data_IF_548491457091
#
_entry.id   IF_548491457091
#
_cell.length_a   1.000
_cell.length_b   1.000
_cell.length_c   1.000
_cell.angle_alpha   90.00
_cell.angle_beta   90.00
_cell.angle_gamma   90.00
#
_symmetry.space_group_name_H-M   'P 1'
#
loop_
_entity.id
_entity.type
_entity.pdbx_description
1 polymer ?
#
# COMPACT_ATOMS: atom_id res chain seq x y z
N UNK A 1 -15.53 18.74 3.62
CA UNK A 1 -14.30 18.74 3.23
C UNK A 1 -13.33 19.31 3.82
N UNK A 2 -11.90 18.22 3.88
CA UNK A 2 -11.11 18.76 5.15
C UNK A 2 -10.10 19.57 3.76
N UNK A 3 -9.68 20.29 4.52
CA UNK A 3 -8.88 22.19 4.08
C UNK A 3 -7.87 20.79 3.74
N UNK A 4 -6.78 21.42 2.45
CA UNK A 4 -5.35 20.79 2.65
C UNK A 4 -4.23 20.85 3.71
N UNK A 5 -4.11 21.64 4.58
CA UNK A 5 -3.34 21.56 5.43
C UNK A 5 -3.65 20.82 6.61
N UNK A 6 -4.57 20.00 6.66
CA UNK A 6 -4.92 19.31 7.79
C UNK A 6 -4.87 17.49 6.96
N UNK A 7 -4.28 17.95 6.28
CA UNK A 7 -3.89 16.03 5.85
C UNK A 7 -2.67 15.96 5.44
N UNK A 8 -2.26 14.77 6.35
CA UNK A 8 -0.59 14.15 6.58
C UNK A 8 -0.52 13.93 5.28
N UNK A 9 -0.28 12.44 5.05
CA UNK A 9 0.34 12.14 3.59
C UNK A 9 -0.77 11.70 2.65
N UNK A 10 -0.96 12.10 1.39
CA UNK A 10 -1.67 11.99 0.61
C UNK A 10 -1.57 11.80 -0.83
N UNK A 11 -2.06 10.93 -1.45
CA UNK A 11 -1.55 10.46 -2.98
C UNK A 11 -2.69 10.37 -3.55
N UNK A 12 -2.92 10.28 -5.13
CA UNK A 12 -3.64 9.99 -5.74
C UNK A 12 -3.66 8.60 -6.53
N UNK A 13 -4.66 7.81 -6.45
CA UNK A 13 -4.56 6.52 -7.48
C UNK A 13 -5.20 6.89 -8.93
N UNK A 14 -4.51 6.32 -10.05
CA UNK A 14 -5.16 6.27 -11.44
C UNK A 14 -6.41 4.94 -11.28
N UNK A 15 -7.50 5.40 -11.72
CA UNK A 15 -8.77 4.41 -12.09
C UNK A 15 -8.75 3.78 -13.64
N UNK A 16 -9.53 3.44 -14.06
CA UNK A 16 -10.29 3.12 -15.43
C UNK A 16 -10.72 4.12 -15.74
N UNK A 17 -10.51 4.24 -17.00
CA UNK A 17 -10.37 5.52 -18.07
C UNK A 17 -9.82 7.07 -17.58
N UNK A 18 -11.21 7.43 -17.12
CA UNK A 18 -9.80 9.37 -16.76
C UNK A 18 -10.21 9.25 -14.91
N UNK A 19 -10.97 8.31 -14.41
CA UNK A 19 -11.25 8.24 -13.08
C UNK A 19 -10.01 8.40 -11.98
N UNK A 20 -9.83 9.35 -10.85
CA UNK A 20 -9.05 9.13 -10.33
C UNK A 20 -9.76 8.82 -8.54
N UNK A 21 -9.14 8.28 -7.80
CA UNK A 21 -9.45 7.97 -6.03
C UNK A 21 -8.09 9.25 -5.48
N UNK A 22 -8.76 9.55 -4.40
CA UNK A 22 -7.76 10.34 -4.02
C UNK A 22 -7.98 9.45 -2.07
N UNK A 23 -6.40 9.37 -2.03
CA UNK A 23 -6.25 8.54 -0.67
C UNK A 23 -5.27 9.53 0.64
N UNK A 24 -5.67 9.74 1.71
CA UNK A 24 -4.98 10.71 2.34
C UNK A 24 -5.28 10.32 3.97
N UNK A 25 -3.69 10.38 5.02
CA UNK A 25 -3.69 10.04 6.21
C UNK A 25 -4.04 11.39 7.30
N UNK A 26 -4.29 11.46 8.31
CA UNK A 26 -4.42 12.42 9.38
C UNK A 26 -2.62 12.52 9.43
N UNK A 27 -2.58 14.01 10.06
CA UNK A 27 -1.14 14.08 10.08
C UNK A 27 -0.96 13.76 11.22
N UNK A 28 0.61 12.96 11.24
CA UNK A 28 0.96 12.57 12.41
C UNK A 28 1.60 13.50 13.71
N UNK A 29 1.37 12.83 14.45
CA UNK A 29 2.00 13.16 16.06
C UNK A 29 3.46 13.74 15.82
N UNK A 30 3.94 14.93 16.61
CA UNK A 30 5.51 14.67 16.86
C UNK A 30 5.84 13.76 17.68
N UNK A 31 6.83 13.12 16.90
CA UNK A 31 7.52 12.02 18.13
C UNK A 31 7.42 10.71 17.59
N UNK A 32 6.18 10.64 17.01
CA UNK A 32 5.99 9.24 16.77
C UNK A 32 6.37 8.72 15.14
N UNK A 33 6.75 7.55 14.83
CA UNK A 33 6.92 6.92 13.48
C UNK A 33 5.28 6.77 12.69
N UNK A 34 4.97 7.18 11.82
CA UNK A 34 3.86 6.91 10.89
C UNK A 34 4.59 5.69 10.45
N UNK A 35 3.03 4.82 10.87
CA UNK A 35 2.76 2.98 9.72
C UNK A 35 2.05 3.17 8.79
N UNK A 36 1.93 3.45 7.19
CA UNK A 36 0.80 3.80 6.43
C UNK A 36 0.74 2.48 5.86
N UNK A 37 -0.76 1.90 5.24
CA UNK A 37 -1.14 1.25 4.57
C UNK A 37 -1.79 1.94 3.25
N UNK A 38 -0.79 1.35 2.02
CA UNK A 38 -0.82 2.06 0.65
C UNK A 38 -0.90 0.73 -0.33
N UNK A 39 -1.65 1.33 -1.18
CA UNK A 39 -1.65 0.44 -2.29
C UNK A 39 -0.80 0.85 -3.69
N UNK A 40 -0.43 -0.13 -4.37
CA UNK A 40 0.96 0.40 -5.04
C UNK A 40 0.73 1.51 -5.61
N UNK A 41 -0.29 1.83 -6.16
CA UNK A 41 -0.65 2.82 -6.82
C UNK A 41 0.40 4.49 -6.16
N UNK A 42 0.68 4.28 -5.14
CA UNK A 42 1.44 4.97 -4.60
C UNK A 42 3.23 5.17 -4.88
N UNK A 43 3.40 4.09 -5.43
CA UNK A 43 4.70 3.75 -5.99
C UNK A 43 4.29 3.67 -7.57
N UNK A 44 3.67 3.57 -8.27
CA UNK A 44 3.30 3.81 -9.29
C UNK A 44 2.42 5.40 -9.76
N UNK A 45 2.38 6.21 -9.14
CA UNK A 45 2.21 7.28 -8.78
C UNK A 45 2.77 8.32 -8.07
N UNK A 46 4.38 8.34 -8.15
CA UNK A 46 5.08 9.17 -7.19
C UNK A 46 4.66 10.20 -6.81
N UNK A 47 5.25 11.01 -8.32
CA UNK A 47 4.62 12.43 -8.45
C UNK A 47 3.49 12.57 -7.95
N UNK A 48 2.50 12.49 -7.54
CA UNK A 48 1.06 12.47 -6.78
C UNK A 48 1.33 12.72 -5.21
N UNK A 49 2.31 12.12 -4.78
CA UNK A 49 2.50 11.76 -2.91
C UNK A 49 2.95 13.30 -2.61
N UNK A 50 2.40 13.78 -1.72
CA UNK A 50 2.57 14.76 -0.72
C UNK A 50 2.92 14.18 0.62
N UNK A 51 3.65 15.11 1.48
CA UNK A 51 4.78 15.55 1.25
C UNK A 51 5.63 15.01 -0.10
N UNK A 52 5.93 16.10 -0.93
CA UNK A 52 7.03 15.98 -1.58
C UNK A 52 8.34 15.33 -1.23
N UNK A 53 8.90 14.57 -1.19
CA UNK A 53 10.20 13.61 -0.74
C UNK A 53 9.88 12.67 0.65
N UNK A 54 8.39 12.63 0.69
CA UNK A 54 7.93 11.42 2.22
C UNK A 54 8.73 10.13 1.75
N UNK A 55 8.70 9.95 0.26
CA UNK A 55 8.74 8.60 0.22
C UNK A 55 10.44 7.87 0.25
N UNK A 56 11.46 8.88 -0.07
CA UNK A 56 12.80 8.87 -0.42
C UNK A 56 13.06 8.72 1.04
N UNK A 57 12.47 9.13 2.04
CA UNK A 57 13.13 8.88 3.58
C UNK A 57 11.97 7.46 4.15
N UNK A 58 11.13 7.15 3.56
CA UNK A 58 10.48 5.68 4.01
C UNK A 58 11.11 4.76 4.16
N UNK A 59 10.81 3.55 5.14
CA UNK A 59 11.08 2.13 5.06
C UNK A 59 9.83 1.67 3.82
N UNK A 60 9.76 1.39 2.68
CA UNK A 60 8.96 1.02 1.83
C UNK A 60 8.87 -0.74 2.03
N UNK A 61 7.99 -1.36 2.50
CA UNK A 61 7.85 -2.69 3.00
C UNK A 61 6.61 -3.26 2.25
N UNK A 62 7.01 -4.11 0.50
CA UNK A 62 5.71 -4.49 0.25
C UNK A 62 5.35 -5.86 0.56
N UNK A 63 4.09 -6.03 0.50
CA UNK A 63 3.35 -6.81 1.02
C UNK A 63 2.95 -7.93 -0.52
N UNK A 64 3.57 -8.80 -0.41
CA UNK A 64 3.85 -9.94 -1.96
C UNK A 64 2.58 -10.93 -1.90
N UNK A 65 2.14 -11.22 -3.10
CA UNK A 65 1.14 -12.40 -3.04
C UNK A 65 1.31 -12.48 -4.84
N UNK A 66 1.34 -13.85 -5.49
CA UNK A 66 0.86 -13.84 -6.96
C UNK A 66 -0.23 -13.74 -6.95
N UNK A 67 -0.02 -13.38 -8.91
CA UNK A 67 -1.23 -13.00 -9.20
C UNK A 67 -2.54 -13.51 -9.11
N UNK A 68 -2.56 -14.89 -9.75
CA UNK A 68 -3.82 -16.03 -9.56
C UNK A 68 -4.46 -15.70 -7.65
N UNK A 69 -3.39 -15.92 -6.60
CA UNK A 69 -3.66 -15.33 -5.20
C UNK A 69 -4.71 -13.73 -5.12
N UNK A 70 -3.61 -13.38 -5.48
CA UNK A 70 -4.49 -11.43 -5.39
C UNK A 70 -5.67 -11.70 -6.43
N UNK A 71 -6.05 -12.33 -7.68
CA UNK A 71 -7.75 -12.45 -8.18
C UNK A 71 -8.17 -13.23 -7.61
N UNK A 72 -7.96 -14.20 -6.62
CA UNK A 72 -8.65 -15.40 -6.26
C UNK A 72 -9.43 -14.33 -4.74
N UNK A 73 -8.55 -13.85 -4.18
CA UNK A 73 -8.77 -12.76 -3.01
C UNK A 73 -9.37 -11.62 -3.39
N UNK A 74 -9.29 -11.20 -4.54
CA UNK A 74 -10.28 -9.77 -4.35
C UNK A 74 -11.78 -10.41 -4.96
N UNK A 75 -12.22 -11.75 -5.56
CA UNK A 75 -12.98 -12.46 -6.23
C UNK A 75 -13.93 -12.51 -4.77
N UNK A 76 -13.50 -12.89 -3.69
CA UNK A 76 -13.67 -13.42 -2.33
C UNK A 76 -13.91 -12.48 -1.82
N UNK A 77 -13.08 -11.57 -1.55
CA UNK A 77 -13.61 -10.08 -0.89
C UNK A 77 -14.61 -9.03 -1.60
N UNK A 78 -14.71 -9.21 -2.83
CA UNK A 78 -15.69 -8.25 -3.59
C UNK A 78 -16.31 -9.06 -4.55
N UNK A 79 -17.24 -9.60 -4.44
CA UNK A 79 -18.01 -10.47 -5.51
C UNK A 79 -19.02 -9.30 -6.14
N UNK A 80 -19.49 -8.40 -5.28
CA UNK A 80 -19.98 -7.39 -6.23
C UNK A 80 -19.50 -6.97 -7.17
N UNK A 81 -18.13 -6.45 -6.41
CA UNK A 81 -17.25 -5.92 -7.82
C UNK A 81 -17.01 -6.53 -8.69
N UNK A 82 -16.66 -7.45 -8.99
CA UNK A 82 -16.67 -9.10 -9.78
C UNK A 82 -17.87 -8.81 -10.60
N UNK A 83 -18.98 -8.82 -10.25
CA UNK A 83 -20.06 -8.74 -10.88
C UNK A 83 -20.54 -7.28 -11.80
N UNK A 84 -20.84 -6.15 -11.19
CA UNK A 84 -20.60 -4.69 -11.31
C UNK A 84 -19.99 -3.85 -12.25
N UNK A 85 -18.74 -4.56 -12.35
CA UNK A 85 -17.41 -3.28 -12.43
C UNK A 85 -16.31 -4.18 -12.61
N UNK A 86 -16.71 -5.19 -13.85
CA UNK A 86 -15.34 -5.75 -14.42
C UNK A 86 -14.20 -5.12 -15.14
N UNK A 87 -14.51 -4.20 -15.30
CA UNK A 87 -13.18 -3.22 -15.89
C UNK A 87 -11.97 -2.25 -14.93
N UNK A 88 -13.02 -2.26 -13.39
CA UNK A 88 -12.32 -1.98 -12.50
C UNK A 88 -11.78 -3.29 -11.63
N UNK A 89 -12.46 -4.24 -11.69
CA UNK A 89 -11.46 -5.75 -11.82
C UNK A 89 -10.39 -5.90 -12.20
N UNK A 90 -10.02 -5.74 -13.52
CA UNK A 90 -9.09 -5.96 -14.55
C UNK A 90 -7.78 -4.46 -14.05
N UNK A 91 -8.32 -3.56 -14.12
CA UNK A 91 -7.51 -2.62 -13.75
C UNK A 91 -6.80 -2.59 -12.52
N UNK A 92 -7.86 -3.11 -11.48
CA UNK A 92 -6.78 -3.30 -10.00
C UNK A 92 -6.11 -4.72 -10.30
N UNK A 93 -6.08 -5.93 -11.36
CA UNK A 93 -5.29 -6.61 -11.06
C UNK A 93 -3.87 -6.57 -12.77
N UNK A 94 -4.25 -5.41 -13.19
CA UNK A 94 -2.89 -5.49 -14.39
C UNK A 94 -2.04 -4.58 -13.82
N UNK A 95 -2.03 -4.25 -12.56
CA UNK A 95 -0.90 -3.69 -11.59
C UNK A 95 0.05 -5.16 -10.88
N UNK A 96 0.81 -6.07 -12.01
CA UNK A 96 1.70 -7.25 -11.30
C UNK A 96 1.97 -6.98 -10.02
N UNK A 97 2.10 -7.61 -8.90
CA UNK A 97 2.54 -7.91 -7.85
C UNK A 97 4.38 -7.22 -7.79
N UNK A 98 4.86 -7.68 -9.04
CA UNK A 98 6.39 -7.48 -8.73
C UNK A 98 7.09 -5.86 -9.32
N UNK A 99 6.08 -5.37 -9.85
CA UNK A 99 5.94 -4.05 -10.08
C UNK A 99 6.89 -3.00 -9.11
N UNK A 100 5.95 -3.51 -7.49
CA UNK A 100 6.79 -2.62 -6.52
C UNK A 100 8.28 -2.92 -6.01
N UNK A 101 8.82 -3.95 -6.58
CA UNK A 101 10.04 -4.24 -6.06
C UNK A 101 11.16 -3.62 -6.16
N UNK A 102 11.31 -2.34 -6.90
CA UNK A 102 12.73 -2.14 -7.22
C UNK A 102 12.61 -0.92 -5.89
N UNK A 103 11.50 -0.82 -5.70
CA UNK A 103 10.91 0.16 -4.45
C UNK A 103 10.92 0.17 -3.08
N UNK A 104 10.98 -1.80 -3.03
CA UNK A 104 10.71 -1.92 -1.78
C UNK A 104 11.89 -2.46 -1.15
N UNK A 105 12.10 -1.63 -0.10
CA UNK A 105 13.33 -2.53 0.59
C UNK A 105 13.22 -3.57 1.69
N UNK A 106 11.94 -4.08 1.77
CA UNK A 106 11.53 -5.50 2.13
C UNK A 106 10.62 -5.94 1.71
N UNK A 107 10.58 -7.26 1.10
CA UNK A 107 9.48 -7.93 0.40
C UNK A 107 9.19 -9.06 1.53
N UNK A 108 7.63 -9.09 1.86
CA UNK A 108 6.96 -9.85 2.72
C UNK A 108 5.97 -10.66 2.32
N UNK A 109 6.50 -12.16 2.09
CA UNK A 109 5.61 -12.83 1.43
C UNK A 109 4.07 -13.33 1.59
N UNK A 110 3.49 -12.91 1.49
CA UNK A 110 1.86 -13.32 1.71
C UNK A 110 0.79 -14.40 1.18
N UNK A 111 1.46 -15.58 0.87
CA UNK A 111 0.46 -16.41 0.74
C UNK A 111 0.68 -17.36 0.46
N UNK A 112 -0.20 -19.08 0.69
CA UNK A 112 0.78 -20.17 1.07
C UNK A 112 0.87 -20.65 1.90
N UNK A 113 1.95 -21.34 2.74
CA UNK A 113 3.01 -21.34 3.61
C UNK A 113 3.14 -20.21 4.81
N UNK A 114 3.25 -18.97 3.94
CA UNK A 114 4.09 -17.81 4.22
C UNK A 114 2.73 -16.76 5.25
N UNK A 115 1.63 -17.47 4.74
CA UNK A 115 0.71 -16.28 5.36
C UNK A 115 0.47 -16.32 7.01
N UNK A 116 0.68 -17.26 7.35
CA UNK A 116 1.00 -17.62 8.61
C UNK A 116 1.84 -17.21 9.59
N UNK A 117 3.51 -17.02 8.66
CA UNK A 117 4.62 -16.38 9.29
C UNK A 117 4.76 -15.28 9.12
N UNK A 118 3.46 -14.85 8.02
CA UNK A 118 4.29 -12.98 7.76
C UNK A 118 3.01 -12.06 8.61
N UNK A 119 2.60 -12.49 9.63
CA UNK A 119 1.93 -11.89 10.89
C UNK A 119 3.20 -11.80 11.71
N UNK A 120 3.32 -12.92 12.27
CA UNK A 120 4.51 -13.07 12.84
C UNK A 120 6.39 -11.92 12.43
N UNK A 121 6.26 -12.20 11.50
CA UNK A 121 7.35 -11.17 10.44
C UNK A 121 7.32 -9.81 10.57
N UNK A 122 6.14 -9.54 10.44
CA UNK A 122 5.42 -7.93 10.50
C UNK A 122 5.73 -8.04 11.75
N UNK A 123 5.28 -8.61 12.63
CA UNK A 123 5.53 -7.76 14.05
C UNK A 123 6.60 -7.98 14.74
N UNK A 124 7.66 -8.90 14.59
CA UNK A 124 9.01 -8.94 14.62
C UNK A 124 9.90 -7.53 13.87
N UNK A 125 10.19 -7.42 12.84
CA UNK A 125 9.68 -6.45 11.88
C UNK A 125 9.91 -5.01 12.89
N UNK A 126 8.25 -4.71 13.09
CA UNK A 126 7.69 -3.64 14.05
C UNK A 126 8.64 -3.34 15.68
N UNK A 127 8.63 -4.58 15.96
CA UNK A 127 9.45 -4.68 17.22
C UNK A 127 10.64 -4.04 17.62
N UNK A 128 11.49 -4.31 16.25
CA UNK A 128 12.92 -3.99 15.81
C UNK A 128 13.29 -2.81 15.42
N UNK A 129 12.08 -2.07 14.94
CA UNK A 129 12.10 -0.99 14.34
C UNK A 129 11.93 -0.20 15.80
N UNK A 130 11.15 -0.46 16.47
CA UNK A 130 10.64 0.55 18.21
C UNK A 130 11.81 0.45 18.84
N UNK A 131 12.96 -0.59 19.13
CA UNK A 131 14.40 -0.62 19.65
C UNK A 131 15.31 0.84 19.29
N UNK A 132 15.65 0.80 17.53
CA UNK A 132 16.39 1.41 17.07
C UNK A 132 15.69 2.98 17.07
N UNK A 133 15.09 3.05 17.47
CA UNK A 133 14.20 4.51 17.19
C UNK A 133 13.78 5.54 18.72
N UNK A 134 13.77 4.68 19.65
CA UNK A 134 14.42 4.92 20.59
C UNK A 134 15.22 5.11 21.47
N UNK A 135 15.68 6.48 21.69
CA UNK A 135 16.88 6.53 22.31
C UNK A 135 17.67 5.57 23.56
#
# INVERSE_FOLDING_TARGET
>A
MVVREEIGMHWVRKMEGTRTESYGFLPVEPGVIPIYSANNAVINNRGSVTPNGVLEKALIVAIYAPEDIRRNRLFERSPDLVHEKPEEVAYRLADEAINMYPDAHIVVKNFGRYEQQAKDNIVALMKLISQVVTP
#
